data_IF_695436347076
#
_entry.id   IF_695436347076
#
_cell.length_a   1.000
_cell.length_b   1.000
_cell.length_c   1.000
_cell.angle_alpha   90.00
_cell.angle_beta   90.00
_cell.angle_gamma   90.00
#
_symmetry.space_group_name_H-M   'P 1'
#
loop_
_entity.id
_entity.type
_entity.pdbx_description
1 polymer ?
#
# COMPACT_ATOMS: atom_id res chain seq x y z
N UNK A 1 -51.09 13.32 -57.17
CA UNK A 1 -49.93 13.36 -56.94
C UNK A 1 -48.94 14.56 -55.79
N UNK A 2 -50.11 14.26 -54.73
CA UNK A 2 -50.06 15.42 -53.83
C UNK A 2 -49.18 14.47 -52.40
N UNK A 3 -49.45 13.31 -52.38
CA UNK A 3 -48.94 12.63 -50.71
C UNK A 3 -47.75 12.19 -50.87
N UNK A 4 -46.71 12.44 -51.98
CA UNK A 4 -45.48 12.03 -52.23
C UNK A 4 -44.54 12.79 -50.99
N UNK A 5 -44.82 14.35 -50.94
CA UNK A 5 -43.93 14.81 -50.81
C UNK A 5 -44.13 15.57 -49.03
N UNK A 6 -44.90 15.52 -48.42
CA UNK A 6 -45.08 15.17 -47.18
C UNK A 6 -44.99 13.99 -46.27
N UNK A 7 -44.51 12.79 -47.28
CA UNK A 7 -44.29 11.50 -46.09
C UNK A 7 -42.51 11.53 -46.70
N UNK A 8 -41.96 12.24 -47.19
CA UNK A 8 -40.50 12.45 -47.11
C UNK A 8 -40.21 13.48 -46.66
N UNK A 9 -41.05 14.54 -45.90
CA UNK A 9 -40.82 15.67 -44.71
C UNK A 9 -40.58 14.85 -43.73
N UNK A 10 -41.91 13.84 -43.25
CA UNK A 10 -41.87 13.24 -41.96
C UNK A 10 -40.96 12.13 -42.06
N UNK A 11 -40.73 11.15 -42.51
CA UNK A 11 -39.43 10.40 -43.14
C UNK A 11 -38.28 11.26 -42.75
N UNK A 12 -37.63 12.30 -43.14
CA UNK A 12 -36.20 12.56 -43.08
C UNK A 12 -36.64 13.61 -41.61
N UNK A 13 -37.73 14.06 -41.62
CA UNK A 13 -37.80 14.81 -39.76
C UNK A 13 -37.98 13.30 -38.52
N UNK A 14 -38.21 12.15 -38.76
CA UNK A 14 -37.88 10.86 -38.30
C UNK A 14 -36.19 10.84 -38.36
N UNK A 15 -35.67 10.75 -39.43
CA UNK A 15 -34.18 10.65 -39.04
C UNK A 15 -33.29 11.26 -38.34
N UNK A 16 -33.46 12.88 -38.27
CA UNK A 16 -33.17 14.13 -37.40
C UNK A 16 -33.52 13.77 -36.09
N UNK A 17 -34.51 13.55 -35.68
CA UNK A 17 -35.42 13.04 -34.14
C UNK A 17 -34.42 11.77 -33.66
N UNK A 18 -34.37 10.67 -34.17
CA UNK A 18 -33.43 9.82 -34.08
C UNK A 18 -32.09 9.89 -33.91
N UNK A 19 -31.49 10.58 -34.86
CA UNK A 19 -30.21 10.87 -34.53
C UNK A 19 -29.60 11.97 -33.34
N UNK A 20 -30.70 13.08 -33.28
CA UNK A 20 -30.89 13.67 -31.69
C UNK A 20 -31.10 12.85 -30.39
N UNK A 21 -31.94 11.87 -30.05
CA UNK A 21 -32.10 11.29 -30.06
C UNK A 21 -30.69 10.37 -29.13
N UNK A 22 -29.49 9.38 -30.24
CA UNK A 22 -29.17 9.06 -30.00
C UNK A 22 -27.55 9.40 -29.18
N UNK A 23 -27.44 10.83 -29.68
CA UNK A 23 -26.90 11.53 -29.37
C UNK A 23 -26.72 11.83 -28.19
N UNK A 24 -27.64 12.14 -27.73
CA UNK A 24 -28.25 11.91 -26.08
C UNK A 24 -28.24 10.86 -25.55
N UNK A 25 -28.52 9.66 -25.98
CA UNK A 25 -27.77 8.66 -25.06
C UNK A 25 -26.91 8.17 -25.07
N UNK A 26 -25.85 8.25 -25.99
CA UNK A 26 -24.05 8.19 -26.21
C UNK A 26 -23.49 9.30 -24.68
N UNK A 27 -24.21 10.68 -24.71
CA UNK A 27 -23.48 11.24 -24.16
C UNK A 27 -23.90 10.72 -22.56
N UNK A 28 -24.93 10.10 -21.97
CA UNK A 28 -24.99 9.69 -20.47
C UNK A 28 -24.20 8.29 -20.33
N UNK A 29 -23.22 8.09 -21.31
CA UNK A 29 -22.71 6.80 -21.15
C UNK A 29 -21.27 7.24 -20.91
N UNK A 30 -20.81 8.74 -20.83
CA UNK A 30 -19.97 9.29 -20.82
C UNK A 30 -19.47 9.46 -18.90
N UNK A 31 -20.20 9.43 -18.06
CA UNK A 31 -20.15 9.84 -16.72
C UNK A 31 -20.26 8.44 -16.18
N UNK A 32 -20.18 7.55 -16.17
CA UNK A 32 -19.23 6.18 -15.37
C UNK A 32 -17.99 5.86 -15.18
N UNK A 33 -17.37 7.10 -14.11
CA UNK A 33 -16.20 6.12 -13.69
C UNK A 33 -14.70 6.93 -13.49
N UNK A 34 -14.75 8.09 -12.63
CA UNK A 34 -13.85 8.45 -11.79
C UNK A 34 -13.25 6.88 -10.76
N UNK A 35 -12.94 5.81 -11.11
CA UNK A 35 -12.30 5.15 -10.66
C UNK A 35 -11.18 5.98 -9.46
N UNK A 36 -11.54 6.24 -8.40
CA UNK A 36 -10.67 6.26 -7.33
C UNK A 36 -9.53 5.22 -7.05
N UNK A 37 -8.47 5.21 -8.00
CA UNK A 37 -7.16 4.23 -7.83
C UNK A 37 -7.18 4.69 -6.55
N UNK A 38 -7.22 3.75 -5.58
CA UNK A 38 -6.62 3.25 -4.44
C UNK A 38 -5.08 2.87 -4.36
N UNK A 39 -4.60 2.23 -5.68
CA UNK A 39 -3.37 2.57 -6.16
C UNK A 39 -2.74 3.49 -5.86
N UNK A 40 -2.35 4.38 -4.55
CA UNK A 40 -1.64 4.91 -4.20
C UNK A 40 -0.17 3.32 -4.13
N UNK A 41 0.25 2.98 -4.76
CA UNK A 41 0.97 2.10 -5.12
C UNK A 41 2.08 2.03 -3.36
N UNK A 42 2.10 1.09 -3.21
CA UNK A 42 3.08 0.13 -3.17
C UNK A 42 4.51 0.81 -3.29
N UNK A 43 5.21 0.96 -2.12
CA UNK A 43 6.43 1.29 -1.36
C UNK A 43 6.65 3.33 -2.03
N UNK A 44 6.53 4.27 -0.70
CA UNK A 44 6.96 4.97 -0.39
C UNK A 44 8.35 5.01 -0.74
N UNK A 45 9.73 4.26 -1.13
CA UNK A 45 10.84 5.09 -0.79
C UNK A 45 10.75 6.76 -1.57
N UNK A 46 10.43 6.86 -0.53
CA UNK A 46 11.21 8.54 -0.91
C UNK A 46 10.35 9.56 -1.79
N UNK A 47 9.53 9.74 -1.26
CA UNK A 47 8.45 11.03 -1.47
C UNK A 47 8.38 12.03 0.11
N UNK A 48 9.07 12.88 0.02
CA UNK A 48 9.44 13.65 1.61
C UNK A 48 10.32 13.03 2.59
N UNK A 49 10.89 13.78 3.31
CA UNK A 49 11.87 13.51 4.11
C UNK A 49 11.35 11.91 5.24
N UNK A 50 12.29 11.18 5.78
CA UNK A 50 11.83 10.03 6.70
C UNK A 50 11.48 11.10 7.81
N UNK A 51 9.83 10.53 7.87
CA UNK A 51 8.99 11.20 8.36
C UNK A 51 8.78 10.70 10.02
N UNK A 52 9.30 11.24 10.91
CA UNK A 52 10.25 10.94 12.37
C UNK A 52 9.18 11.49 13.34
N UNK A 53 8.26 11.86 13.22
CA UNK A 53 6.87 12.63 14.12
C UNK A 53 5.86 12.23 14.32
N UNK A 54 5.53 11.24 13.92
CA UNK A 54 4.19 9.85 14.14
C UNK A 54 4.54 8.54 13.77
N UNK A 55 5.47 7.97 14.11
CA UNK A 55 5.99 6.84 14.15
C UNK A 55 4.91 5.49 15.23
N UNK A 56 3.98 5.31 14.76
CA UNK A 56 2.92 4.04 15.13
C UNK A 56 3.57 2.56 14.62
N UNK A 57 2.93 1.49 15.97
CA UNK A 57 3.66 0.77 15.32
C UNK A 57 2.53 -0.16 14.01
N UNK A 58 0.96 0.31 14.53
CA UNK A 58 0.06 -0.06 12.59
C UNK A 58 0.43 0.66 11.49
N UNK A 59 0.87 1.99 11.93
CA UNK A 59 1.00 2.65 10.81
C UNK A 59 2.49 3.16 10.42
N UNK A 60 3.15 2.32 10.62
CA UNK A 60 4.97 2.53 10.60
C UNK A 60 5.31 1.46 10.77
N UNK A 61 5.52 0.72 11.56
CA UNK A 61 6.65 -0.58 12.14
C UNK A 61 5.94 -1.79 11.28
N UNK A 62 4.79 -1.87 11.14
CA UNK A 62 3.77 -3.44 10.63
C UNK A 62 3.94 -3.47 9.38
N UNK A 63 4.21 -2.23 8.67
CA UNK A 63 3.87 -2.46 7.42
C UNK A 63 5.66 -2.59 6.41
N UNK A 64 6.52 -2.10 7.79
CA UNK A 64 8.43 -2.15 7.87
C UNK A 64 8.55 -3.90 7.74
N UNK A 65 7.62 -4.30 8.87
CA UNK A 65 7.94 -5.95 9.25
C UNK A 65 7.85 -6.29 8.02
N UNK A 66 6.51 -6.54 8.05
CA UNK A 66 5.75 -7.04 6.60
C UNK A 66 6.43 -7.19 5.67
N UNK A 67 7.34 -5.79 4.66
CA UNK A 67 8.13 -6.01 3.98
C UNK A 67 9.34 -6.68 3.84
N UNK A 68 10.03 -5.99 5.07
CA UNK A 68 11.37 -6.40 5.33
C UNK A 68 11.98 -8.04 6.08
N UNK A 69 11.02 -8.44 6.44
CA UNK A 69 11.08 -9.48 7.67
C UNK A 69 10.41 -10.83 7.65
N UNK A 70 8.90 -10.11 7.48
CA UNK A 70 8.04 -11.05 7.13
C UNK A 70 7.80 -13.23 6.64
N UNK A 71 8.99 -12.49 5.28
CA UNK A 71 9.35 -13.44 4.03
C UNK A 71 10.14 -15.04 5.03
N UNK A 72 10.74 -14.40 6.17
CA UNK A 72 11.07 -15.39 7.17
C UNK A 72 10.87 -15.70 8.14
N UNK A 73 10.62 -14.50 9.56
CA UNK A 73 9.90 -14.13 10.51
C UNK A 73 8.58 -14.12 10.42
N UNK A 74 7.97 -14.63 9.42
CA UNK A 74 6.54 -14.79 9.76
C UNK A 74 5.83 -15.39 11.40
N UNK A 75 4.79 -15.75 11.50
CA UNK A 75 4.42 -17.59 12.63
C UNK A 75 4.43 -18.32 11.66
N UNK A 76 4.07 -18.53 10.50
CA UNK A 76 3.75 -19.53 9.16
C UNK A 76 5.41 -19.78 8.79
N UNK A 77 6.42 -18.90 8.70
CA UNK A 77 7.63 -19.52 8.44
C UNK A 77 9.02 -19.44 9.02
N UNK A 78 8.43 -18.57 10.64
CA UNK A 78 9.46 -18.39 11.74
C UNK A 78 10.42 -19.93 11.82
N UNK A 79 9.57 -21.07 11.91
CA UNK A 79 9.98 -22.02 11.80
C UNK A 79 11.46 -22.73 11.05
N UNK A 80 11.38 -22.44 9.71
CA UNK A 80 11.17 -22.99 8.72
C UNK A 80 12.92 -21.80 7.80
N UNK A 81 12.56 -20.75 8.49
CA UNK A 81 13.86 -19.80 7.68
C UNK A 81 14.30 -18.59 8.63
N UNK A 82 13.03 -18.23 9.49
CA UNK A 82 13.35 -17.67 10.82
C UNK A 82 14.07 -17.96 11.94
N UNK A 83 14.76 -19.30 12.45
CA UNK A 83 15.36 -19.15 13.21
C UNK A 83 14.07 -19.92 14.45
N UNK A 84 12.91 -19.85 13.83
CA UNK A 84 11.90 -20.08 15.58
C UNK A 84 11.66 -18.82 15.97
N UNK A 85 12.22 -16.86 15.23
CA UNK A 85 11.92 -16.07 15.58
C UNK A 85 10.67 -15.51 14.57
N UNK A 86 9.63 -15.02 16.24
CA UNK A 86 8.18 -14.35 14.91
C UNK A 86 8.56 -12.89 15.31
N UNK A 87 7.69 -12.33 14.38
CA UNK A 87 7.91 -10.79 13.99
C UNK A 87 6.44 -10.48 13.44
N UNK A 88 5.32 -11.34 13.88
CA UNK A 88 4.09 -10.84 12.82
C UNK A 88 3.33 -10.09 13.44
N UNK A 89 2.88 -10.17 15.13
CA UNK A 89 2.34 -9.53 15.78
C UNK A 89 3.14 -8.92 17.08
N UNK A 90 2.28 -7.85 17.37
CA UNK A 90 2.83 -6.82 18.69
C UNK A 90 3.36 -7.26 19.52
N UNK A 91 3.23 -8.52 20.38
CA UNK A 91 3.41 -9.46 21.58
C UNK A 91 5.08 -9.83 20.62
N UNK A 92 5.55 -10.69 19.17
CA UNK A 92 6.25 -11.03 19.22
C UNK A 92 7.73 -10.34 18.77
N UNK A 93 6.97 -9.56 18.32
CA UNK A 93 7.81 -7.72 18.12
C UNK A 93 8.39 -7.49 19.48
N UNK A 94 7.41 -7.26 20.73
CA UNK A 94 8.01 -6.67 21.70
C UNK A 94 8.76 -7.71 22.37
N UNK A 95 8.82 -8.62 22.76
CA UNK A 95 9.69 -10.04 22.87
C UNK A 95 11.28 -9.68 22.56
N UNK A 96 11.66 -9.59 21.26
CA UNK A 96 12.56 -9.27 20.76
C UNK A 96 13.17 -7.49 20.39
N UNK A 97 12.20 -6.82 20.84
CA UNK A 97 12.81 -5.18 21.07
C UNK A 97 13.33 -5.01 23.03
N UNK A 98 12.82 -6.31 23.60
CA UNK A 98 13.44 -6.19 25.16
C UNK A 98 14.31 -7.07 25.21
N UNK A 99 14.66 -7.66 24.42
CA UNK A 99 15.80 -8.50 24.70
C UNK A 99 17.47 -7.64 23.30
N UNK A 100 16.60 -6.61 23.26
CA UNK A 100 17.78 -5.93 22.32
C UNK A 100 17.99 -6.56 20.72
N UNK A 101 17.22 -7.64 20.66
CA UNK A 101 17.80 -8.16 19.04
C UNK A 101 17.20 -7.68 17.68
N UNK A 102 15.93 -6.90 17.94
CA UNK A 102 15.43 -6.55 16.79
C UNK A 102 16.01 -5.58 16.81
N UNK A 103 16.35 -4.30 17.29
CA UNK A 103 17.33 -2.97 17.09
C UNK A 103 18.55 -3.54 16.40
N UNK A 104 19.38 -4.37 17.55
CA UNK A 104 20.81 -4.71 17.10
C UNK A 104 20.92 -5.61 15.84
N UNK A 105 20.46 -6.11 15.56
CA UNK A 105 20.43 -6.89 13.76
C UNK A 105 20.30 -5.99 13.05
N UNK A 106 19.29 -5.17 12.89
CA UNK A 106 18.72 -4.51 11.68
C UNK A 106 20.16 -2.81 11.47
N UNK A 107 20.18 -2.87 12.90
CA UNK A 107 21.26 -1.59 12.98
C UNK A 107 22.80 -2.28 12.57
N UNK A 108 22.83 -4.05 12.22
CA UNK A 108 24.28 -4.30 12.13
C UNK A 108 24.76 -4.63 13.66
N UNK A 109 24.87 -4.43 14.29
CA UNK A 109 25.55 -4.28 15.66
C UNK A 109 26.45 -5.12 15.77
N UNK A 110 27.87 -5.04 16.49
CA UNK A 110 28.31 -6.16 17.00
C UNK A 110 27.88 -6.89 17.47
N UNK A 111 27.79 -8.72 17.94
CA UNK A 111 27.09 -9.03 18.85
C UNK A 111 25.32 -9.98 18.62
N UNK A 112 24.98 -9.40 17.50
CA UNK A 112 23.90 -9.44 16.69
C UNK A 112 23.92 -10.11 15.28
N UNK A 113 23.34 -10.93 15.00
CA UNK A 113 23.05 -11.56 13.58
C UNK A 113 22.79 -10.28 12.97
N UNK A 114 23.63 -9.98 11.39
CA UNK A 114 23.01 -9.43 10.97
C UNK A 114 21.59 -9.13 10.10
N UNK A 115 20.91 -8.36 10.13
CA UNK A 115 19.78 -8.53 9.06
C UNK A 115 19.47 -7.21 8.23
N UNK A 116 19.17 -7.48 7.09
CA UNK A 116 18.50 -8.30 6.42
C UNK A 116 19.54 -9.79 6.27
N UNK A 117 18.91 -10.86 6.00
CA UNK A 117 20.03 -11.79 6.07
C UNK A 117 20.71 -11.91 4.16
N UNK A 118 21.79 -11.91 4.52
CA UNK A 118 22.36 -12.20 2.78
C UNK A 118 21.81 -10.85 1.90
N UNK A 119 21.75 -9.99 2.62
CA UNK A 119 21.08 -8.52 2.03
C UNK A 119 21.43 -7.25 2.31
N UNK A 120 20.63 -6.43 1.53
CA UNK A 120 21.21 -4.67 2.13
C UNK A 120 20.83 -4.50 3.32
N UNK A 121 21.38 -3.93 4.45
CA UNK A 121 20.88 -2.88 5.20
C UNK A 121 19.84 -2.24 5.05
N UNK A 122 18.81 -1.93 6.15
CA UNK A 122 17.91 -1.17 5.79
C UNK A 122 18.43 0.17 5.70
N UNK A 123 17.55 1.08 5.04
CA UNK A 123 18.07 2.50 5.38
C UNK A 123 17.53 2.99 6.66
N UNK A 124 18.75 3.91 6.47
CA UNK A 124 18.58 4.81 8.20
C UNK A 124 17.37 5.25 8.92
N UNK A 125 16.64 5.45 7.81
CA UNK A 125 14.98 6.23 7.97
C UNK A 125 14.66 5.41 8.57
N UNK A 126 14.44 3.89 7.99
CA UNK A 126 13.83 2.63 8.78
C UNK A 126 14.17 2.09 9.89
N UNK A 127 15.78 2.14 10.14
CA UNK A 127 16.33 2.15 11.62
C UNK A 127 16.12 3.04 12.66
N UNK A 128 15.58 4.45 11.97
CA UNK A 128 15.51 5.52 12.67
C UNK A 128 14.34 5.59 13.51
N UNK A 129 13.45 5.00 12.72
CA UNK A 129 11.92 4.90 13.09
C UNK A 129 12.00 3.79 14.06
N UNK A 130 12.12 2.51 14.00
CA UNK A 130 12.34 1.81 14.83
C UNK A 130 12.90 2.22 16.11
N UNK A 131 13.85 2.80 16.50
CA UNK A 131 14.52 3.46 17.33
C UNK A 131 13.76 4.49 17.80
N UNK A 132 13.39 5.30 17.66
CA UNK A 132 11.87 6.20 17.67
C UNK A 132 10.93 6.06 18.55
N UNK A 133 10.69 5.07 17.59
CA UNK A 133 9.29 3.87 18.54
C UNK A 133 9.81 2.90 19.81
N UNK A 134 10.76 2.64 19.79
CA UNK A 134 11.23 1.61 20.96
C UNK A 134 11.69 2.78 22.01
N UNK A 135 12.23 4.04 21.76
CA UNK A 135 12.76 4.94 22.84
C UNK A 135 11.24 5.80 23.43
N UNK A 136 10.38 5.58 22.48
CA UNK A 136 8.77 5.61 23.08
C UNK A 136 8.02 4.77 23.90
N UNK A 137 8.42 3.84 24.35
CA UNK A 137 8.17 2.94 25.32
C UNK A 137 7.55 1.61 24.31
N UNK A 138 7.78 1.44 22.89
CA UNK A 138 7.11 0.75 22.10
C UNK A 138 5.52 0.32 22.30
N UNK A 139 5.14 1.49 22.19
CA UNK A 139 3.58 1.86 22.12
C UNK A 139 3.07 0.84 21.40
N UNK A 140 1.81 -0.35 21.57
CA UNK A 140 1.12 -0.73 20.49
C UNK A 140 -0.12 0.21 20.09
N UNK A 141 0.02 1.31 18.91
CA UNK A 141 -0.21 2.06 18.20
C UNK A 141 -0.59 2.36 16.98
#
# INVERSE_FOLDING_TARGET
MLNKETDKNKFLNSFKSVSLIIVFIISIFIFSGCYYDSQEYMFPELGSGCDTTNVTFSGTLEPMLSSYCLSCHSNSTAASYGANIKLENYSDVLLRVNDGKLYGSIAQSGGFSPMPKNSTKLSDCKISSLKIWIDAGAPNN
#
